data_IF_498089295152
#
_entry.id   IF_498089295152
#
_cell.length_a   1.000
_cell.length_b   1.000
_cell.length_c   1.000
_cell.angle_alpha   90.00
_cell.angle_beta   90.00
_cell.angle_gamma   90.00
#
_symmetry.space_group_name_H-M   'P 1'
#
loop_
_entity.id
_entity.type
_entity.pdbx_description
1 polymer ?
#
# COMPACT_ATOMS: atom_id res chain seq x y z
N UNK A 1 3.46 -11.77 4.60
CA UNK A 1 3.19 -13.35 5.40
C UNK A 1 3.26 -14.57 4.76
N UNK A 2 3.16 -14.96 3.54
CA UNK A 2 3.65 -15.93 2.41
C UNK A 2 5.33 -16.29 2.55
N UNK A 3 5.99 -15.33 2.16
CA UNK A 3 7.58 -15.39 2.07
C UNK A 3 8.05 -15.76 3.83
N UNK A 4 6.99 -15.75 4.61
CA UNK A 4 7.44 -16.06 6.07
C UNK A 4 6.31 -17.23 6.35
N UNK A 5 6.12 -17.61 5.97
CA UNK A 5 5.07 -19.34 5.69
C UNK A 5 3.98 -19.36 6.47
N UNK A 6 3.56 -17.74 6.51
CA UNK A 6 2.06 -17.84 7.55
C UNK A 6 1.12 -18.52 6.67
N UNK A 7 1.03 -18.29 5.21
CA UNK A 7 0.20 -18.64 4.38
C UNK A 7 0.68 -18.97 2.80
N UNK A 8 0.11 -19.78 2.29
CA UNK A 8 0.25 -20.44 0.77
C UNK A 8 -0.68 -19.05 -0.12
N UNK A 9 -0.02 -18.70 -1.27
CA UNK A 9 -1.00 -18.43 -2.16
C UNK A 9 -0.70 -19.36 -3.59
N UNK A 10 -2.01 -19.71 -3.96
CA UNK A 10 -1.82 -20.84 -4.83
C UNK A 10 -3.36 -19.91 -5.79
N UNK A 11 -2.31 -20.01 -7.35
CA UNK A 11 -3.02 -19.18 -8.53
C UNK A 11 -4.15 -20.31 -8.70
N UNK A 12 -5.46 -19.81 -9.17
CA UNK A 12 -6.50 -20.40 -9.39
C UNK A 12 -6.27 -19.80 -11.05
N UNK A 13 -6.34 -20.94 -11.83
CA UNK A 13 -6.03 -21.00 -13.73
C UNK A 13 -7.61 -20.20 -13.85
N UNK A 14 -7.55 -19.21 -14.95
CA UNK A 14 -8.35 -18.70 -15.42
C UNK A 14 -9.53 -19.73 -16.32
N UNK A 15 -10.64 -19.89 -16.01
CA UNK A 15 -11.04 -21.22 -16.20
C UNK A 15 -11.86 -20.27 -18.06
N UNK A 16 -11.70 -19.43 -18.34
CA UNK A 16 -12.46 -18.51 -19.59
C UNK A 16 -11.72 -17.95 -19.80
N UNK A 17 -11.45 -17.55 -21.31
CA UNK A 17 -10.34 -16.37 -21.66
C UNK A 17 -10.91 -14.82 -21.19
N UNK A 18 -11.97 -14.69 -21.23
CA UNK A 18 -12.56 -13.17 -20.39
C UNK A 18 -12.30 -13.43 -18.88
N UNK A 19 -12.43 -14.54 -18.07
CA UNK A 19 -11.65 -14.62 -17.09
C UNK A 19 -10.74 -13.92 -16.12
N UNK A 20 -11.07 -13.14 -14.83
CA UNK A 20 -10.11 -12.27 -14.22
C UNK A 20 -9.05 -13.59 -13.63
N UNK A 21 -7.94 -13.38 -13.20
CA UNK A 21 -7.01 -14.01 -12.30
C UNK A 21 -7.57 -14.14 -10.97
N UNK A 22 -7.66 -15.30 -10.22
CA UNK A 22 -7.47 -15.05 -8.80
C UNK A 22 -7.07 -15.98 -7.64
N UNK A 23 -6.58 -16.05 -6.47
CA UNK A 23 -6.05 -16.58 -6.09
C UNK A 23 -6.57 -17.27 -4.79
N UNK A 24 -6.47 -18.59 -4.39
CA UNK A 24 -6.42 -18.80 -2.92
C UNK A 24 -5.81 -18.54 -2.08
N UNK A 25 -6.06 -17.86 -0.81
CA UNK A 25 -4.71 -18.02 0.03
C UNK A 25 -5.36 -18.92 1.30
N UNK A 26 -4.11 -19.82 1.52
CA UNK A 26 -4.33 -21.42 2.42
C UNK A 26 -3.51 -20.65 3.49
N UNK A 27 -4.22 -20.74 5.10
CA UNK A 27 -3.22 -20.41 6.12
C UNK A 27 -2.36 -21.75 6.63
N UNK A 28 -1.07 -21.83 6.61
CA UNK A 28 -0.25 -22.31 7.40
C UNK A 28 -0.30 -22.08 9.01
N UNK A 29 0.13 -22.92 9.82
CA UNK A 29 0.54 -23.29 11.07
C UNK A 29 1.82 -22.35 11.25
N UNK A 30 1.11 -21.38 12.77
CA UNK A 30 2.51 -20.63 13.30
C UNK A 30 4.04 -20.86 12.95
N UNK A 31 4.99 -20.48 12.44
CA UNK A 31 6.44 -20.66 12.62
C UNK A 31 6.78 -20.53 13.93
N UNK A 32 7.65 -21.43 14.73
CA UNK A 32 8.01 -21.99 15.92
C UNK A 32 8.72 -20.52 16.29
N UNK A 33 9.62 -20.17 15.34
CA UNK A 33 10.58 -19.16 15.85
C UNK A 33 10.11 -17.32 15.22
N UNK A 34 8.90 -17.57 14.60
CA UNK A 34 8.49 -16.16 14.17
C UNK A 34 7.14 -15.47 15.14
N UNK A 35 7.38 -14.58 14.83
CA UNK A 35 6.23 -13.59 15.96
C UNK A 35 5.78 -12.58 14.84
N UNK A 36 4.89 -12.58 15.27
CA UNK A 36 4.13 -11.22 14.29
C UNK A 36 3.57 -9.75 14.90
N UNK A 37 3.88 -9.03 14.12
CA UNK A 37 3.59 -7.82 14.84
C UNK A 37 1.87 -7.44 15.22
N UNK A 38 1.35 -7.01 15.70
CA UNK A 38 -0.22 -6.57 16.16
C UNK A 38 -0.90 -6.53 14.94
N UNK A 39 -0.23 -5.62 13.98
CA UNK A 39 -1.21 -5.18 12.73
C UNK A 39 -0.89 -6.61 11.23
N UNK A 40 0.15 -7.53 11.46
CA UNK A 40 0.31 -8.46 10.45
C UNK A 40 -0.43 -9.85 11.33
N UNK A 41 -1.01 -9.95 12.21
CA UNK A 41 -1.62 -10.57 13.16
C UNK A 41 -2.90 -10.23 12.89
N UNK A 42 -3.36 -9.24 12.89
CA UNK A 42 -5.05 -8.57 12.69
C UNK A 42 -5.13 -8.88 11.44
N UNK A 43 -3.69 -8.38 9.87
CA UNK A 43 -4.41 -8.80 9.09
C UNK A 43 -4.01 -10.63 8.79
N UNK A 44 -3.74 -11.62 9.28
CA UNK A 44 -3.71 -12.60 8.82
C UNK A 44 -5.10 -12.85 9.65
N UNK A 45 -5.39 -12.79 11.01
CA UNK A 45 -6.87 -13.00 11.27
C UNK A 45 -8.14 -12.73 10.44
N UNK A 46 -7.89 -11.70 9.83
CA UNK A 46 -8.62 -10.96 9.25
C UNK A 46 -9.00 -11.53 7.82
N UNK A 47 -8.09 -12.16 7.26
CA UNK A 47 -8.11 -12.99 6.08
C UNK A 47 -9.06 -14.29 5.98
N UNK A 48 -8.32 -15.01 7.31
CA UNK A 48 -8.99 -16.80 7.59
C UNK A 48 -9.89 -16.50 8.56
N UNK A 49 -10.48 -15.69 8.96
CA UNK A 49 -11.83 -15.53 9.74
C UNK A 49 -13.11 -16.55 9.71
N UNK A 50 -13.37 -16.65 7.75
CA UNK A 50 -14.38 -17.66 7.50
C UNK A 50 -13.54 -19.07 7.30
N UNK A 51 -12.31 -19.56 7.83
CA UNK A 51 -11.42 -20.27 7.36
C UNK A 51 -10.30 -21.02 7.33
N UNK A 52 -9.74 -21.66 6.80
CA UNK A 52 -8.50 -22.44 6.96
C UNK A 52 -7.66 -21.80 5.30
N UNK A 53 -8.78 -21.69 4.22
CA UNK A 53 -9.17 -20.84 2.97
C UNK A 53 -9.89 -20.15 2.51
N UNK A 54 -9.11 -19.06 1.78
CA UNK A 54 -10.43 -18.00 1.37
C UNK A 54 -9.79 -17.77 -0.36
N UNK A 55 -11.02 -17.72 -1.12
CA UNK A 55 -10.55 -17.11 -2.56
C UNK A 55 -10.37 -15.40 -2.16
N UNK A 56 -9.49 -14.86 -2.74
CA UNK A 56 -8.89 -13.36 -2.56
C UNK A 56 -10.72 -12.60 -3.04
N UNK A 57 -11.09 -13.32 -4.51
CA UNK A 57 -12.11 -12.52 -4.63
C UNK A 57 -13.71 -12.27 -3.43
N UNK A 58 -13.45 -13.41 -2.73
CA UNK A 58 -14.78 -13.44 -1.63
C UNK A 58 -14.37 -12.19 -0.85
N UNK A 59 -13.26 -11.87 -0.23
CA UNK A 59 -12.70 -10.67 0.42
C UNK A 59 -13.61 -10.08 -0.12
N UNK A 60 -14.02 -9.48 -1.11
CA UNK A 60 -14.14 -7.72 -2.13
C UNK A 60 -15.76 -8.02 -0.74
N UNK A 61 -15.86 -6.35 -0.68
CA UNK A 61 -16.53 -6.01 0.22
C UNK A 61 -16.94 -6.29 1.77
N UNK A 62 -16.18 -7.42 1.94
CA UNK A 62 -16.58 -7.75 3.07
C UNK A 62 -15.22 -7.47 3.95
N UNK A 63 -13.85 -7.37 3.84
CA UNK A 63 -12.85 -7.20 4.38
C UNK A 63 -12.06 -5.37 4.74
N UNK A 64 -13.22 -4.60 4.16
CA UNK A 64 -12.97 -3.11 4.36
C UNK A 64 -13.12 -2.80 6.22
N UNK A 65 -14.06 -3.09 7.09
CA UNK A 65 -13.85 -2.81 7.92
C UNK A 65 -13.15 -3.59 8.94
N UNK A 66 -12.37 -5.10 8.61
CA UNK A 66 -10.86 -5.76 9.02
C UNK A 66 -9.87 -4.54 8.85
N UNK A 67 -9.75 -4.17 7.43
CA UNK A 67 -8.70 -3.64 7.06
C UNK A 67 -8.64 -2.27 7.43
N UNK A 68 -9.93 -1.56 8.20
CA UNK A 68 -9.22 -0.28 8.96
C UNK A 68 -8.95 -0.76 10.38
N UNK A 69 -9.03 -1.75 11.18
CA UNK A 69 -8.49 -1.97 12.54
C UNK A 69 -6.85 -2.62 12.06
N UNK A 70 -6.40 -3.21 11.38
CA UNK A 70 -5.20 -3.60 10.76
C UNK A 70 -4.63 -1.89 10.13
N UNK A 71 -5.14 -1.17 9.86
CA UNK A 71 -4.36 0.08 9.43
C UNK A 71 -4.11 0.78 10.71
N UNK A 72 -5.29 0.97 11.75
CA UNK A 72 -5.34 1.45 13.22
C UNK A 72 -3.81 0.58 13.91
N UNK A 73 -3.94 -0.72 14.07
CA UNK A 73 -2.79 -0.92 14.69
C UNK A 73 -1.26 -1.00 13.94
N UNK A 74 -1.39 -0.20 12.43
CA UNK A 74 0.21 -0.17 12.25
C UNK A 74 -0.26 0.97 12.39
N UNK A 75 -0.37 2.19 12.56
CA UNK A 75 -0.69 3.64 13.17
C UNK A 75 -0.13 4.03 13.98
N UNK A 76 -0.86 3.07 15.43
CA UNK A 76 -0.02 3.11 16.31
C UNK A 76 1.33 2.53 16.63
N UNK A 77 1.28 1.42 15.77
CA UNK A 77 3.03 0.82 15.59
C UNK A 77 4.38 2.02 15.50
N UNK A 78 3.35 2.36 14.08
CA UNK A 78 4.46 3.79 13.78
C UNK A 78 4.76 4.86 15.12
N UNK A 79 3.59 5.07 15.48
CA UNK A 79 3.75 6.17 16.95
C UNK A 79 4.67 5.43 18.11
N UNK A 80 4.57 4.31 18.10
CA UNK A 80 4.55 3.66 19.24
C UNK A 80 6.99 3.67 19.16
N UNK A 81 6.90 3.14 17.92
CA UNK A 81 8.28 3.49 17.20
C UNK A 81 9.35 4.55 17.42
N UNK A 82 8.35 5.71 17.69
CA UNK A 82 8.56 6.91 17.13
C UNK A 82 8.87 8.15 16.05
N UNK A 83 8.43 7.22 15.13
CA UNK A 83 8.34 7.20 13.51
C UNK A 83 8.04 8.38 13.25
N UNK A 84 6.44 8.35 13.96
CA UNK A 84 5.65 10.09 14.00
C UNK A 84 5.35 10.60 15.42
N UNK A 85 5.27 11.51 15.25
CA UNK A 85 5.23 12.28 16.34
C UNK A 85 3.26 12.27 17.15
N UNK A 86 2.49 12.54 16.26
CA UNK A 86 1.13 12.09 15.95
C UNK A 86 0.85 10.70 15.17
N UNK A 87 -0.45 10.15 15.41
CA UNK A 87 -0.91 8.98 13.96
C UNK A 87 -1.19 10.00 12.72
N UNK A 88 -0.73 9.79 11.69
CA UNK A 88 -0.52 10.65 10.46
C UNK A 88 -2.03 10.80 9.70
N UNK A 89 -3.19 9.60 10.16
CA UNK A 89 -4.30 9.62 9.59
C UNK A 89 -5.41 10.75 10.83
N UNK A 90 -5.07 10.70 11.83
CA UNK A 90 -5.54 11.68 12.78
C UNK A 90 -5.09 13.27 12.40
N UNK A 91 -3.82 13.40 12.15
CA UNK A 91 -3.29 14.70 11.68
C UNK A 91 -4.60 15.21 10.62
N UNK A 92 -4.37 14.56 9.59
CA UNK A 92 -4.45 14.24 8.21
C UNK A 92 -6.11 15.21 8.30
N UNK A 93 -6.79 14.18 9.21
CA UNK A 93 -8.01 14.24 9.28
C UNK A 93 -8.52 15.50 9.95
N UNK A 94 -8.12 15.90 10.88
CA UNK A 94 -8.60 17.56 11.80
C UNK A 94 -8.11 18.35 10.75
N UNK A 95 -6.75 18.79 9.59
CA UNK A 95 -6.51 19.29 8.63
C UNK A 95 -8.03 19.80 7.64
N UNK A 96 -8.43 18.18 7.58
CA UNK A 96 -9.35 18.06 6.30
C UNK A 96 -10.25 19.16 6.95
N UNK A 97 -10.83 18.43 8.43
CA UNK A 97 -11.95 19.27 9.00
C UNK A 97 -12.12 20.71 9.02
N UNK A 98 -11.01 20.97 9.41
CA UNK A 98 -10.29 22.81 9.56
C UNK A 98 -10.83 23.43 8.74
N UNK A 99 -10.28 22.92 7.39
CA UNK A 99 -10.13 23.47 5.88
C UNK A 99 -11.60 23.18 5.09
N UNK A 100 -12.35 22.22 5.66
CA UNK A 100 -13.37 21.91 5.19
C UNK A 100 -14.85 23.06 5.72
N UNK A 101 -14.59 23.41 7.10
CA UNK A 101 -15.34 24.56 7.76
C UNK A 101 -15.01 25.92 7.45
N UNK A 102 -13.76 26.32 7.38
CA UNK A 102 -12.92 27.68 6.74
C UNK A 102 -13.82 27.83 5.13
N UNK A 103 -13.55 26.99 4.60
CA UNK A 103 -14.14 26.73 3.34
C UNK A 103 -15.49 27.27 3.03
N UNK A 104 -16.76 26.22 4.11
CA UNK A 104 -17.54 26.24 4.39
C UNK A 104 -18.22 27.85 4.86
N UNK A 105 -17.58 28.36 5.84
CA UNK A 105 -17.60 29.42 5.95
C UNK A 105 -17.32 30.55 5.52
N UNK A 106 -16.01 30.68 4.80
CA UNK A 106 -16.13 31.77 3.33
C UNK A 106 -17.03 31.90 2.24
N UNK A 107 -17.68 30.78 1.83
CA UNK A 107 -18.34 31.04 1.00
C UNK A 107 -20.11 31.33 1.78
N UNK A 108 -20.11 31.08 2.37
CA UNK A 108 -21.33 31.44 3.12
C UNK A 108 -21.34 32.82 3.94
N UNK A 109 -20.06 33.19 4.03
CA UNK A 109 -19.80 34.86 4.52
C UNK A 109 -19.91 35.86 2.90
N UNK A 110 -19.46 35.01 1.82
CA UNK A 110 -19.33 35.82 0.79
C UNK A 110 -20.38 36.11 0.17
N UNK A 111 -21.98 34.63 0.04
CA UNK A 111 -23.01 34.96 -0.04
C UNK A 111 -23.62 36.03 0.81
N UNK A 112 -23.78 35.94 2.37
CA UNK A 112 -24.15 36.76 3.39
C UNK A 112 -23.88 38.30 2.94
N UNK A 113 -22.68 38.29 3.09
CA UNK A 113 -21.88 39.91 2.38
C UNK A 113 -22.76 40.47 1.28
N UNK A 114 -22.67 39.61 -0.02
CA UNK A 114 -23.08 40.36 -0.91
C UNK A 114 -24.44 40.22 -1.03
N UNK A 115 -25.37 39.57 -0.18
CA UNK A 115 -26.66 39.73 -0.29
C UNK A 115 -26.83 41.24 0.68
N UNK A 116 -26.63 41.62 1.80
CA UNK A 116 -26.34 42.24 2.19
C UNK A 116 -25.87 43.64 2.53
N UNK A 117 -24.30 43.66 1.68
CA UNK A 117 -23.35 44.74 1.44
C UNK A 117 -23.05 44.32 0.00
N UNK A 118 -22.06 45.83 -0.06
CA UNK A 118 -21.33 45.70 -1.35
C UNK A 118 -19.82 44.47 -0.80
N UNK A 119 -19.64 44.52 0.27
CA UNK A 119 -18.49 43.79 0.65
C UNK A 119 -18.37 42.20 0.58
N UNK A 120 -18.72 41.66 -0.22
CA UNK A 120 -19.23 40.45 -0.61
C UNK A 120 -17.67 39.63 -0.76
N UNK A 121 -16.76 40.87 -1.01
CA UNK A 121 -15.14 40.39 -2.23
C UNK A 121 -14.61 39.76 -0.50
N UNK A 122 -14.62 40.16 0.34
CA UNK A 122 -14.17 39.64 2.09
C UNK A 122 -13.94 38.29 2.20
N UNK A 123 -14.99 37.10 2.05
CA UNK A 123 -15.09 36.00 2.15
C UNK A 123 -14.78 35.38 1.26
N UNK A 124 -14.20 36.00 -0.13
CA UNK A 124 -13.29 34.91 -0.60
C UNK A 124 -11.88 34.23 -0.50
N UNK A 125 -11.09 35.43 0.42
CA UNK A 125 -9.64 34.91 1.05
C UNK A 125 -10.67 33.97 1.98
N UNK A 126 -11.25 33.61 3.13
CA UNK A 126 -11.19 32.43 3.39
C UNK A 126 -12.01 31.44 2.99
N UNK A 127 -12.48 31.66 2.16
CA UNK A 127 -12.38 30.54 1.24
C UNK A 127 -11.36 29.58 0.16
N UNK A 128 -10.77 30.84 -0.01
CA UNK A 128 -9.27 30.24 -0.70
C UNK A 128 -8.04 30.08 0.43
N UNK A 129 -8.58 30.32 1.77
CA UNK A 129 -7.83 29.94 2.70
C UNK A 129 -8.34 28.64 3.28
N UNK A 130 -9.55 28.28 3.01
CA UNK A 130 -10.08 26.66 3.50
C UNK A 130 -9.46 25.81 2.27
N UNK A 131 -9.72 26.38 1.06
CA UNK A 131 -9.40 24.92 -0.26
C UNK A 131 -7.68 24.85 0.12
N UNK A 132 -6.94 26.01 0.38
CA UNK A 132 -5.63 25.75 0.73
C UNK A 132 -5.17 24.48 1.85
N UNK A 133 -5.64 24.59 2.74
CA UNK A 133 -5.65 24.14 3.61
C UNK A 133 -5.99 22.38 3.44
N UNK A 134 -7.12 22.40 3.03
CA UNK A 134 -7.55 20.48 1.97
C UNK A 134 -6.52 20.36 1.66
N UNK A 135 -6.24 21.11 0.34
CA UNK A 135 -4.72 21.02 -0.24
C UNK A 135 -3.60 20.36 0.29
N UNK A 136 -2.95 21.08 1.64
CA UNK A 136 -1.94 21.25 1.82
C UNK A 136 -2.21 19.98 3.07
N UNK A 137 -2.90 19.48 3.69
CA UNK A 137 -3.58 18.51 4.57
C UNK A 137 -2.58 16.94 4.57
N UNK A 138 -2.77 16.33 3.77
CA UNK A 138 -1.51 15.71 3.07
C UNK A 138 -0.31 15.65 3.33
N UNK A 139 0.68 17.45 3.93
CA UNK A 139 1.49 17.43 3.57
C UNK A 139 1.95 17.76 5.41
N UNK A 140 0.89 17.78 5.91
CA UNK A 140 0.51 18.28 7.14
C UNK A 140 1.54 17.35 8.44
N UNK A 141 1.19 15.60 8.34
CA UNK A 141 2.05 15.15 9.49
C UNK A 141 3.43 15.26 9.32
N UNK A 142 3.86 15.75 10.62
CA UNK A 142 5.36 15.33 10.81
C UNK A 142 6.21 14.15 10.89
N UNK A 143 7.01 14.04 10.46
CA UNK A 143 7.81 12.90 11.24
C UNK A 143 8.91 13.44 12.22
N UNK A 144 9.30 12.68 13.01
CA UNK A 144 10.15 12.62 13.50
C UNK A 144 11.79 12.83 13.12
N UNK A 145 13.18 13.02 14.07
CA UNK A 145 13.84 13.11 13.47
C UNK A 145 14.70 11.45 13.29
N UNK A 146 14.44 10.24 13.88
CA UNK A 146 13.68 8.67 13.96
C UNK A 146 13.26 8.85 12.72
N UNK A 147 11.88 9.09 12.70
CA UNK A 147 11.40 8.72 11.24
C UNK A 147 11.64 9.37 10.12
N UNK A 148 12.73 10.54 9.85
CA UNK A 148 12.94 10.57 9.21
C UNK A 148 13.89 10.02 8.26
N UNK A 149 15.13 9.58 9.95
CA UNK A 149 16.57 8.24 9.44
C UNK A 149 16.02 7.39 8.83
N UNK A 150 14.45 7.03 9.02
CA UNK A 150 14.44 5.43 8.98
C UNK A 150 14.31 5.50 7.36
N UNK A 151 13.44 7.19 6.83
CA UNK A 151 12.55 7.14 5.74
C UNK A 151 14.42 7.44 4.82
N UNK A 152 14.70 7.67 4.88
CA UNK A 152 16.57 7.73 4.51
C UNK A 152 17.10 6.34 3.97
N UNK A 153 16.78 5.29 4.94
CA UNK A 153 17.32 3.93 5.24
C UNK A 153 16.97 3.39 4.21
N UNK A 154 15.32 3.32 3.90
CA UNK A 154 13.94 2.69 3.17
C UNK A 154 14.69 3.25 2.29
N UNK A 155 14.85 4.30 1.60
CA UNK A 155 15.09 5.22 0.21
C UNK A 155 16.50 4.91 -0.46
N UNK A 156 17.32 4.54 0.70
CA UNK A 156 18.72 3.82 0.39
C UNK A 156 18.74 1.94 -0.12
N UNK A 157 18.06 1.49 0.52
CA UNK A 157 17.42 0.38 0.29
C UNK A 157 16.87 0.20 -0.63
N UNK A 158 15.85 1.00 -1.41
CA UNK A 158 15.15 0.82 -2.47
C UNK A 158 15.94 1.05 -3.67
N UNK A 159 17.02 2.01 -3.52
CA UNK A 159 18.05 2.21 -5.02
C UNK A 159 18.97 0.47 -4.44
N UNK A 160 19.11 0.50 -3.64
CA UNK A 160 19.76 -0.93 -3.94
C UNK A 160 19.03 -1.79 -4.42
N UNK A 161 17.92 -2.54 -4.18
CA UNK A 161 17.00 -3.58 -4.89
C UNK A 161 16.71 -3.05 -6.34
N UNK A 162 16.42 -1.47 -6.88
CA UNK A 162 16.38 -0.62 -8.19
C UNK A 162 17.23 -1.17 -8.73
N UNK A 163 18.67 -0.97 -8.11
CA UNK A 163 20.19 -1.67 -8.96
C UNK A 163 20.68 -3.15 -8.68
N UNK A 164 19.60 -3.69 -8.52
CA UNK A 164 20.32 -5.17 -8.22
C UNK A 164 20.74 -6.05 -9.23
N UNK A 165 21.25 -5.85 -10.22
CA UNK A 165 22.21 -5.97 -11.32
C UNK A 165 23.59 -5.71 -11.15
N UNK A 166 23.18 -4.80 -10.50
CA UNK A 166 24.55 -4.43 -10.28
C UNK A 166 25.44 -4.99 -9.21
N UNK A 167 24.79 -5.68 -8.44
CA UNK A 167 24.75 -6.32 -6.69
C UNK A 167 25.15 -7.78 -6.61
N UNK A 168 24.30 -8.34 -8.32
CA UNK A 168 24.02 -9.62 -8.29
C UNK A 168 25.24 -10.93 -8.51
N UNK A 169 26.86 -10.25 -8.63
CA UNK A 169 27.92 -10.83 -8.39
C UNK A 169 28.05 -11.50 -6.19
N UNK A 170 27.48 -10.11 -5.49
CA UNK A 170 27.69 -10.77 -4.24
C UNK A 170 26.40 -11.44 -3.70
N UNK A 171 25.15 -11.31 -4.40
CA UNK A 171 23.94 -12.29 -4.07
C UNK A 171 23.89 -13.93 -4.59
N UNK A 172 24.55 -13.86 -5.80
CA UNK A 172 24.73 -15.13 -6.18
C UNK A 172 25.18 -16.45 -5.24
N UNK A 173 26.30 -15.85 -4.62
CA UNK A 173 26.71 -17.02 -3.48
C UNK A 173 25.67 -17.06 -2.35
N UNK A 174 24.75 -16.05 -2.37
CA UNK A 174 23.76 -16.25 -0.96
C UNK A 174 22.40 -16.94 -1.21
N UNK A 175 21.80 -18.01 -0.50
CA UNK A 175 20.67 -18.64 -0.21
C UNK A 175 19.63 -17.78 -0.25
N UNK A 176 18.38 -17.73 -0.96
CA UNK A 176 17.04 -17.50 -0.45
C UNK A 176 17.03 -15.93 -0.76
N UNK A 177 17.80 -15.32 -1.08
CA UNK A 177 18.01 -13.71 -1.69
C UNK A 177 16.54 -12.98 -2.53
N UNK A 178 16.64 -13.81 -3.68
CA UNK A 178 15.36 -13.79 -4.18
C UNK A 178 14.31 -13.95 -3.68
N UNK A 179 13.70 -14.80 -3.22
CA UNK A 179 12.59 -14.95 -2.58
C UNK A 179 12.24 -13.52 -0.73
N UNK A 180 13.53 -13.53 -0.35
CA UNK A 180 13.25 -12.70 0.73
C UNK A 180 13.43 -11.18 0.64
N UNK A 181 13.74 -10.76 -0.81
CA UNK A 181 13.71 -9.66 -1.19
C UNK A 181 12.87 -9.33 -1.92
N UNK A 182 12.09 -10.10 -2.37
CA UNK A 182 11.02 -10.04 -3.21
C UNK A 182 9.76 -9.15 -2.78
N UNK A 183 9.38 -9.07 -1.34
CA UNK A 183 8.35 -8.44 -1.50
C UNK A 183 8.31 -7.01 -1.01
N UNK A 184 10.14 -6.50 -1.34
CA UNK A 184 10.05 -4.84 -1.16
C UNK A 184 10.59 -5.03 -2.75
N UNK A 185 10.59 -5.84 -3.42
CA UNK A 185 10.35 -5.61 -4.68
C UNK A 185 9.43 -5.13 -5.44
N UNK A 186 8.36 -5.77 -4.74
CA UNK A 186 6.85 -5.69 -5.07
C UNK A 186 6.49 -4.28 -4.58
N UNK A 187 6.92 -3.62 -3.49
CA UNK A 187 6.55 -2.80 -2.92
C UNK A 187 7.05 -1.51 -3.46
N UNK A 188 8.59 -1.79 -4.07
CA UNK A 188 8.97 -0.37 -4.78
C UNK A 188 8.46 -0.46 -6.50
N UNK A 189 7.65 -1.63 -6.83
CA UNK A 189 7.18 -1.45 -8.19
C UNK A 189 8.38 -1.42 -9.24
N UNK A 190 9.31 -2.63 -8.77
CA UNK A 190 10.68 -2.88 -9.38
C UNK A 190 10.17 -4.09 -9.67
N UNK A 191 9.41 -4.66 -9.70
CA UNK A 191 9.16 -6.51 -9.63
C UNK A 191 10.02 -7.21 -10.77
N UNK A 192 9.82 -6.43 -12.10
CA UNK A 192 10.34 -7.28 -13.38
C UNK A 192 12.02 -6.79 -13.22
N UNK A 193 12.27 -5.65 -12.85
CA UNK A 193 13.98 -5.95 -12.76
C UNK A 193 14.48 -6.67 -11.84
N UNK A 194 13.78 -6.81 -10.95
CA UNK A 194 14.43 -7.98 -9.66
C UNK A 194 14.35 -9.72 -10.26
N UNK A 195 13.21 -9.64 -11.15
CA UNK A 195 13.23 -11.01 -11.48
C UNK A 195 14.20 -11.05 -12.73
N UNK A 196 14.22 -10.56 -13.91
CA UNK A 196 15.24 -10.18 -14.46
C UNK A 196 16.70 -10.11 -14.41
N UNK A 197 17.03 -9.49 -13.00
CA UNK A 197 18.76 -9.63 -12.61
C UNK A 197 18.47 -11.50 -11.67
N UNK A 198 17.94 -11.53 -11.60
CA UNK A 198 17.65 -13.26 -11.49
C UNK A 198 18.03 -14.30 -12.08
N UNK A 199 16.79 -13.91 -13.50
CA UNK A 199 16.96 -14.98 -14.33
C UNK A 199 18.37 -14.86 -14.91
N UNK A 200 18.95 -13.37 -14.92
CA UNK A 200 20.79 -13.98 -15.69
C UNK A 200 21.42 -14.82 -14.77
N UNK A 201 21.38 -15.12 -13.44
CA UNK A 201 22.17 -15.94 -12.96
C UNK A 201 21.67 -17.81 -13.35
N UNK A 202 20.97 -17.78 -14.04
CA UNK A 202 20.50 -19.19 -14.86
C UNK A 202 19.89 -20.36 -13.67
N UNK A 203 20.06 -19.84 -12.13
CA UNK A 203 19.42 -20.51 -11.02
C UNK A 203 18.09 -20.25 -10.64
N UNK A 204 17.08 -20.97 -10.40
CA UNK A 204 15.68 -21.81 -9.49
C UNK A 204 16.49 -21.07 -8.17
N UNK A 205 15.24 -20.11 -8.42
CA UNK A 205 14.80 -19.81 -6.15
C UNK A 205 14.66 -20.93 -5.32
N UNK A 206 15.64 -21.17 -4.58
CA UNK A 206 15.61 -22.33 -3.79
C UNK A 206 14.15 -22.70 -2.85
N UNK A 207 13.07 -21.67 -2.49
CA UNK A 207 12.15 -21.81 -1.95
C UNK A 207 11.23 -20.92 -2.75
N UNK A 208 10.24 -21.69 -3.16
CA UNK A 208 8.75 -20.91 -3.79
C UNK A 208 7.84 -21.69 -2.98
N UNK A 209 7.87 -22.30 -2.51
CA UNK A 209 6.52 -23.18 -1.51
C UNK A 209 5.35 -22.50 -1.17
N UNK A 210 6.05 -21.15 -0.76
CA UNK A 210 4.78 -20.28 -0.61
C UNK A 210 4.11 -19.63 -1.70
N UNK A 211 4.27 -19.85 -2.90
CA UNK A 211 3.98 -19.70 -4.28
C UNK A 211 3.11 -21.11 -4.75
N UNK A 212 2.12 -21.10 -5.45
CA UNK A 212 1.32 -22.69 -5.87
C UNK A 212 1.31 -22.03 -7.22
N UNK A 213 1.66 -22.05 -8.59
CA UNK A 213 1.28 -21.99 -9.61
C UNK A 213 1.24 -23.58 -10.62
N UNK A 214 0.27 -23.55 -11.34
CA UNK A 214 -0.05 -24.70 -12.19
C UNK A 214 0.92 -24.80 -13.18
N UNK A 215 1.54 -23.70 -14.00
CA UNK A 215 2.80 -23.45 -14.60
C UNK A 215 4.08 -23.55 -13.98
N UNK A 216 5.35 -24.06 -14.88
CA UNK A 216 6.76 -24.13 -14.51
C UNK A 216 7.00 -22.95 -14.31
N UNK A 217 7.94 -22.76 -13.35
CA UNK A 217 8.29 -21.66 -12.73
C UNK A 217 8.92 -20.45 -14.06
N UNK A 218 8.78 -19.51 -13.99
CA UNK A 218 10.26 -18.71 -15.07
C UNK A 218 9.69 -17.38 -14.70
N UNK A 219 10.89 -16.65 -14.52
CA UNK A 219 10.84 -15.24 -13.70
C UNK A 219 9.94 -14.43 -13.76
N UNK A 220 10.32 -14.21 -15.88
CA UNK A 220 9.17 -13.08 -16.00
C UNK A 220 7.24 -13.62 -15.68
N UNK A 221 7.11 -14.52 -15.95
CA UNK A 221 5.83 -14.80 -15.93
C UNK A 221 5.30 -14.63 -14.12
N UNK A 222 6.30 -15.50 -13.51
CA UNK A 222 5.73 -15.33 -11.93
C UNK A 222 6.09 -13.61 -11.45
N UNK A 223 7.09 -13.04 -12.16
CA UNK A 223 7.06 -11.59 -11.75
C UNK A 223 5.19 -10.57 -12.20
N UNK A 224 4.91 -10.93 -13.38
CA UNK A 224 3.84 -10.68 -13.76
C UNK A 224 2.58 -11.18 -12.93
N UNK A 225 2.72 -12.67 -12.41
CA UNK A 225 1.49 -13.19 -11.94
C UNK A 225 1.87 -12.65 -10.40
N UNK A 226 2.55 -12.36 -9.67
CA UNK A 226 2.82 -11.47 -8.09
C UNK A 226 2.37 -10.20 -8.07
N UNK A 227 2.79 -9.35 -9.55
CA UNK A 227 2.52 -7.86 -9.82
C UNK A 227 0.95 -8.15 -9.84
N UNK A 228 0.32 -8.73 -10.74
CA UNK A 228 -1.31 -8.83 -10.60
C UNK A 228 -2.26 -9.16 -9.58
N UNK A 229 -1.12 -10.45 -8.36
CA UNK A 229 -1.72 -10.50 -7.57
C UNK A 229 -1.79 -9.36 -6.16
N UNK A 230 -0.73 -8.76 -6.48
CA UNK A 230 -0.67 -7.28 -5.69
C UNK A 230 -1.58 -6.35 -5.72
N UNK A 231 -2.04 -6.13 -7.47
CA UNK A 231 -2.91 -5.04 -7.68
C UNK A 231 -4.46 -5.38 -7.66
N UNK A 232 -4.55 -6.86 -7.48
CA UNK A 232 -5.75 -7.26 -7.20
C UNK A 232 -6.39 -7.38 -5.82
N UNK A 233 -5.28 -7.92 -5.12
CA UNK A 233 -5.47 -7.81 -3.58
C UNK A 233 -5.80 -6.37 -3.35
N UNK A 234 -4.63 -5.16 -3.86
CA UNK A 234 -5.29 -4.03 -2.75
C UNK A 234 -6.40 -3.68 -3.20
N UNK A 235 -7.26 -3.94 -4.88
CA UNK A 235 -8.74 -3.19 -5.00
C UNK A 235 -9.44 -3.93 -4.05
N UNK A 236 -9.20 -5.16 -4.10
CA UNK A 236 -10.14 -6.29 -3.22
C UNK A 236 -10.07 -5.76 -2.03
N UNK A 237 -9.25 -6.23 -1.57
CA UNK A 237 -8.73 -5.50 0.35
C UNK A 237 -9.61 -4.34 0.58
N UNK A 238 -9.23 -2.86 -0.45
CA UNK A 238 -9.82 -1.74 -0.48
C UNK A 238 -11.37 -1.49 -0.28
N UNK A 239 -11.79 -2.69 -1.29
CA UNK A 239 -13.28 -2.15 -1.83
C UNK A 239 -14.27 -1.99 -0.90
N UNK A 240 -15.02 -1.53 -0.62
CA UNK A 240 -16.29 -1.14 -0.43
C UNK A 240 -17.88 -1.29 -0.98
N UNK A 241 -18.70 -1.92 0.42
CA UNK A 241 -19.83 -2.57 0.00
C UNK A 241 -20.70 -0.89 -0.59
N UNK A 242 -21.53 -0.72 -1.91
CA UNK A 242 -22.04 -0.34 -2.67
C UNK A 242 -23.43 -0.06 -1.90
N UNK A 243 -23.16 1.46 -1.11
CA UNK A 243 -24.10 2.20 -0.47
C UNK A 243 -23.83 2.33 0.77
N UNK A 244 -22.46 2.07 1.51
CA UNK A 244 -21.56 2.36 2.45
C UNK A 244 -21.37 4.11 1.51
N UNK A 245 -22.14 4.78 1.60
CA UNK A 245 -21.60 6.27 1.42
C UNK A 245 -21.19 6.61 2.71
N UNK A 246 -20.35 6.03 3.24
CA UNK A 246 -19.50 6.91 4.21
C UNK A 246 -19.04 8.06 3.89
N UNK A 247 -19.57 9.24 4.28
CA UNK A 247 -19.03 10.65 4.16
C UNK A 247 -17.51 10.53 4.45
N UNK A 248 -16.69 10.21 4.22
CA UNK A 248 -15.33 9.90 4.56
C UNK A 248 -14.47 10.35 3.55
N UNK A 249 -14.38 11.60 3.47
CA UNK A 249 -13.45 12.32 2.79
C UNK A 249 -11.97 11.57 2.62
N UNK A 250 -11.97 10.06 3.13
CA UNK A 250 -10.89 9.25 3.27
C UNK A 250 -10.58 8.78 1.89
N UNK A 251 -10.93 9.59 0.78
CA UNK A 251 -10.36 8.90 -0.39
C UNK A 251 -8.90 9.17 -1.14
N UNK A 252 -8.49 10.02 -0.29
CA UNK A 252 -6.84 10.75 -0.72
C UNK A 252 -5.87 10.09 -0.41
N UNK A 253 -5.97 8.69 -0.13
CA UNK A 253 -5.03 7.60 0.55
C UNK A 253 -4.47 6.67 -0.75
N UNK A 254 -5.13 6.22 -1.86
CA UNK A 254 -4.91 5.75 -2.52
C UNK A 254 -3.90 5.87 -3.27
N UNK A 255 -2.59 5.62 -2.86
CA UNK A 255 -1.16 5.33 -3.60
C UNK A 255 -1.48 4.22 -4.98
N UNK A 256 -1.14 5.57 -6.00
CA UNK A 256 -0.95 5.07 -7.41
C UNK A 256 0.11 3.61 -7.11
N UNK A 257 -0.51 2.14 -7.08
CA UNK A 257 0.17 1.32 -7.96
C UNK A 257 0.08 0.81 -9.49
N UNK A 258 0.66 1.01 -10.23
CA UNK A 258 0.54 0.59 -11.41
C UNK A 258 -0.20 1.61 -12.49
N UNK A 259 1.16 2.34 -13.12
CA UNK A 259 0.84 2.89 -14.64
C UNK A 259 2.23 3.19 -15.05
N UNK A 260 3.08 2.22 -15.73
CA UNK A 260 4.50 2.26 -16.48
C UNK A 260 3.95 3.31 -17.23
N UNK A 261 4.58 4.32 -17.44
CA UNK A 261 4.66 5.43 -18.12
C UNK A 261 5.67 6.19 -17.98
N UNK A 262 6.72 5.86 -19.14
CA UNK A 262 8.24 6.46 -19.08
C UNK A 262 7.95 8.19 -19.39
N UNK A 263 8.33 8.96 -18.22
CA UNK A 263 8.27 10.33 -19.09
C UNK A 263 9.94 10.50 -18.20
N UNK A 264 11.18 10.58 -18.71
CA UNK A 264 11.95 11.58 -18.17
C UNK A 264 12.18 12.85 -17.81
N UNK A 265 12.18 13.32 -17.19
CA UNK A 265 12.21 15.09 -16.78
C UNK A 265 13.09 15.38 -15.34
N UNK A 266 14.60 15.73 -15.46
CA UNK A 266 15.37 16.22 -14.61
C UNK A 266 14.97 17.28 -13.99
N UNK A 267 15.63 17.41 -12.76
CA UNK A 267 14.59 18.49 -11.91
C UNK A 267 15.83 18.33 -10.78
N UNK A 268 17.00 18.99 -10.48
CA UNK A 268 17.72 19.48 -9.44
C UNK A 268 17.29 20.29 -8.65
N UNK A 269 17.05 19.75 -7.19
CA UNK A 269 17.28 20.93 -6.26
C UNK A 269 17.14 19.99 -4.73
#
# INVERSE_FOLDING_TARGET
LAVRKYLVIEEIPKTWMLGKADWNLRQLPEPADDKLLLYEKRLLNGLFESGDQVELSALRKTFAERLQAVKDALYDDMVSRKWFLRRPDRVRQTWVVIGSLALSAGIALTIVLAIFTKLGLLGIPFALGGLLLLIGAKWMPARTAKGTAMTRRVNGFRIVIEKAEEHMSKWAEQENVFTRFLPYAVVFGVTDKWAKAFESLGQLPSDTTWYVSSRPFVYAQFADSIDSFSVTTSGTIASTPAGSASSGFGGFGGGGAGGGGGGGGGGSW
#
